data_IF_393096313898
#
_entry.id   IF_393096313898
#
_cell.length_a   1.000
_cell.length_b   1.000
_cell.length_c   1.000
_cell.angle_alpha   90.00
_cell.angle_beta   90.00
_cell.angle_gamma   90.00
#
_symmetry.space_group_name_H-M   'P 1'
#
loop_
_entity.id
_entity.type
_entity.pdbx_description
1 polymer ?
#
# COMPACT_ATOMS: atom_id res chain seq x y z
N UNK A 1 59.11 26.89 12.42
CA UNK A 1 59.01 25.30 11.39
C UNK A 1 58.34 24.53 12.27
N UNK A 2 57.20 23.36 11.92
CA UNK A 2 55.63 24.03 11.77
C UNK A 2 55.05 23.04 12.96
N UNK A 3 53.85 23.36 13.03
CA UNK A 3 52.80 22.60 14.16
C UNK A 3 52.69 21.88 12.99
N UNK A 4 52.47 20.52 13.47
CA UNK A 4 51.90 19.11 12.73
C UNK A 4 50.02 19.31 13.06
N UNK A 5 49.50 19.85 12.47
CA UNK A 5 48.26 19.66 12.58
C UNK A 5 47.84 18.00 12.08
N UNK A 6 47.90 17.45 13.23
CA UNK A 6 47.56 15.83 12.92
C UNK A 6 45.85 16.00 12.80
N UNK A 7 45.54 15.64 10.97
CA UNK A 7 44.47 15.87 10.64
C UNK A 7 43.91 14.22 11.15
N UNK A 8 42.94 14.29 12.03
CA UNK A 8 42.74 12.69 12.25
C UNK A 8 41.90 12.07 11.07
N UNK A 9 42.12 11.50 9.79
CA UNK A 9 41.58 10.76 9.16
C UNK A 9 40.42 10.27 9.31
N UNK A 10 39.15 10.61 9.30
CA UNK A 10 37.93 10.34 9.90
C UNK A 10 37.81 9.09 8.71
N UNK A 11 38.05 7.53 9.01
CA UNK A 11 37.79 6.64 8.37
C UNK A 11 36.31 6.65 7.83
N UNK A 12 35.87 7.22 7.09
CA UNK A 12 34.19 6.42 6.39
C UNK A 12 34.66 5.27 6.35
N UNK A 13 33.83 4.42 7.21
CA UNK A 13 33.73 3.02 6.85
C UNK A 13 33.01 2.98 6.14
N UNK A 14 34.02 2.22 4.80
CA UNK A 14 33.06 1.75 3.81
C UNK A 14 32.55 0.30 4.29
N UNK A 15 31.27 0.23 4.89
CA UNK A 15 30.55 -1.17 4.85
C UNK A 15 30.30 -1.99 3.83
N UNK A 16 31.02 -2.03 3.22
CA UNK A 16 30.67 -2.56 1.84
C UNK A 16 31.75 -4.16 1.72
N UNK A 17 31.49 -4.71 2.73
CA UNK A 17 32.28 -6.31 3.12
C UNK A 17 31.26 -6.89 2.01
N UNK A 18 32.15 -7.64 1.31
CA UNK A 18 31.50 -8.59 0.12
C UNK A 18 29.97 -9.42 0.84
N UNK A 19 29.76 -9.76 2.27
CA UNK A 19 28.62 -10.24 2.58
C UNK A 19 27.70 -9.15 3.68
N UNK A 20 27.49 -7.75 2.75
CA UNK A 20 26.37 -7.32 3.60
C UNK A 20 26.35 -6.05 2.33
N UNK A 21 24.96 -5.92 2.31
CA UNK A 21 24.40 -4.82 1.48
C UNK A 21 23.78 -4.00 2.09
N UNK A 22 23.80 -2.30 2.05
CA UNK A 22 22.44 -1.54 2.04
C UNK A 22 21.51 -1.58 1.40
N UNK A 23 20.16 -1.27 1.73
CA UNK A 23 19.38 -1.22 0.74
C UNK A 23 18.36 -0.06 1.63
N UNK A 24 17.70 0.90 0.78
CA UNK A 24 16.78 1.72 1.43
C UNK A 24 15.57 1.53 1.70
N UNK A 25 14.66 2.07 2.38
CA UNK A 25 13.05 1.67 2.65
C UNK A 25 12.48 2.72 2.58
N UNK A 26 11.36 2.97 2.17
CA UNK A 26 10.73 4.30 1.70
C UNK A 26 9.36 3.69 2.53
N UNK A 27 8.79 4.40 4.11
CA UNK A 27 7.75 3.81 4.85
C UNK A 27 6.51 4.69 4.00
N UNK A 28 5.65 4.56 5.17
CA UNK A 28 4.27 5.33 4.51
C UNK A 28 3.97 6.40 4.95
N UNK A 29 4.85 7.33 5.79
CA UNK A 29 4.97 8.63 5.90
C UNK A 29 6.19 9.44 5.12
N UNK A 30 6.84 8.15 4.36
CA UNK A 30 7.39 8.72 2.86
C UNK A 30 8.96 9.09 3.39
N UNK A 31 9.41 8.73 4.91
CA UNK A 31 10.53 8.99 5.12
C UNK A 31 11.07 7.92 5.02
N UNK A 32 12.76 7.92 5.08
CA UNK A 32 13.47 6.94 4.13
C UNK A 32 14.11 5.93 5.64
N UNK A 33 14.37 4.93 5.11
CA UNK A 33 15.53 4.16 6.51
C UNK A 33 16.54 3.69 5.58
N UNK A 34 17.60 3.48 6.52
CA UNK A 34 18.78 2.52 5.71
C UNK A 34 18.93 1.35 6.42
N UNK A 35 18.55 0.01 5.86
CA UNK A 35 19.23 -1.38 6.54
C UNK A 35 20.37 -2.00 6.20
N UNK A 36 21.33 -2.15 6.64
CA UNK A 36 22.48 -3.07 6.81
C UNK A 36 22.43 -4.61 7.16
N UNK A 37 22.41 -5.39 5.55
CA UNK A 37 21.85 -6.34 6.04
C UNK A 37 22.74 -7.76 5.13
N UNK A 38 23.10 -8.94 5.72
CA UNK A 38 23.57 -10.02 5.54
C UNK A 38 23.26 -10.29 3.92
N UNK A 39 24.18 -10.47 3.19
CA UNK A 39 23.84 -10.72 1.40
C UNK A 39 22.75 -12.13 1.56
N UNK A 40 22.77 -12.80 2.77
CA UNK A 40 21.63 -14.30 3.41
C UNK A 40 20.50 -13.66 3.48
N UNK A 41 20.41 -12.84 4.17
CA UNK A 41 19.63 -12.12 4.86
C UNK A 41 18.05 -12.35 4.31
N UNK A 42 16.60 -12.65 4.60
CA UNK A 42 15.54 -12.68 4.00
C UNK A 42 14.97 -11.40 3.94
N UNK A 43 13.87 -11.35 2.99
CA UNK A 43 12.87 -10.59 3.20
C UNK A 43 12.11 -9.73 4.49
N UNK A 44 12.00 -11.30 5.59
CA UNK A 44 11.61 -11.66 6.62
C UNK A 44 11.80 -10.94 7.66
N UNK A 45 13.58 -10.99 7.75
CA UNK A 45 14.25 -10.28 8.65
C UNK A 45 14.28 -8.87 8.24
N UNK A 46 14.20 -8.60 6.73
CA UNK A 46 14.10 -6.72 6.60
C UNK A 46 13.09 -5.89 7.03
N UNK A 47 11.69 -6.82 6.91
CA UNK A 47 10.91 -6.64 7.40
C UNK A 47 10.40 -6.12 8.91
N UNK A 48 11.28 -6.70 9.54
CA UNK A 48 11.25 -7.26 11.64
C UNK A 48 12.41 -5.97 11.68
N UNK A 49 13.26 -5.74 10.53
CA UNK A 49 13.93 -4.27 11.28
C UNK A 49 13.21 -3.23 10.81
N UNK A 50 12.12 -3.22 9.97
CA UNK A 50 11.36 -2.40 10.09
C UNK A 50 10.39 -1.98 10.31
N UNK A 51 9.53 -3.15 11.38
CA UNK A 51 8.92 -3.23 12.14
C UNK A 51 9.18 -3.06 13.58
N UNK A 52 10.60 -3.32 14.06
CA UNK A 52 11.24 -2.71 15.31
C UNK A 52 11.09 -1.39 15.37
N UNK A 53 11.78 -0.77 14.47
CA UNK A 53 12.15 0.85 14.53
C UNK A 53 10.56 1.31 14.36
N UNK A 54 9.51 1.25 14.00
CA UNK A 54 8.20 1.52 14.04
C UNK A 54 6.97 1.09 15.18
N UNK A 55 7.79 0.25 15.91
CA UNK A 55 7.32 -0.39 16.96
C UNK A 55 5.81 -1.43 16.89
N UNK A 56 5.79 -1.74 15.83
CA UNK A 56 4.96 -2.45 15.28
C UNK A 56 4.96 -4.01 15.12
N UNK A 57 3.75 -4.87 16.17
CA UNK A 57 3.85 -5.95 16.39
C UNK A 57 3.04 -6.50 16.11
N UNK A 58 1.25 -6.09 14.67
CA UNK A 58 1.20 -6.92 13.79
C UNK A 58 1.57 -6.76 12.41
N UNK A 59 2.88 -7.70 12.48
CA UNK A 59 3.22 -7.61 11.17
C UNK A 59 3.27 -7.70 9.99
N UNK A 60 1.94 -8.96 10.49
CA UNK A 60 1.02 -10.22 9.56
C UNK A 60 0.27 -9.53 8.11
N UNK A 61 0.04 -7.84 8.26
CA UNK A 61 -0.88 -7.21 7.39
C UNK A 61 0.14 -6.51 6.31
N UNK A 62 1.49 -6.39 6.78
CA UNK A 62 2.69 -5.47 6.14
C UNK A 62 3.96 -6.63 5.41
N UNK A 63 3.88 -5.65 4.18
CA UNK A 63 4.89 -6.01 3.41
C UNK A 63 6.13 -5.50 2.97
N UNK A 64 7.13 -5.69 1.87
CA UNK A 64 7.50 -5.12 1.40
C UNK A 64 7.91 -5.09 -0.12
N UNK A 65 7.71 -3.77 -0.80
CA UNK A 65 7.45 -4.13 -2.94
C UNK A 65 8.64 -3.47 -3.02
N UNK A 66 9.00 -3.83 -4.32
CA UNK A 66 9.87 -3.09 -4.97
C UNK A 66 9.75 -2.82 -6.48
N UNK A 67 10.15 -1.83 -6.92
CA UNK A 67 9.81 -1.55 -8.58
C UNK A 67 10.69 -2.51 -9.81
N UNK A 68 9.64 -3.60 -10.21
CA UNK A 68 10.83 -4.35 -11.24
C UNK A 68 11.03 -4.13 -12.35
N UNK A 69 12.25 -4.99 -12.47
CA UNK A 69 13.18 -4.32 -14.32
C UNK A 69 12.20 -4.65 -15.53
N UNK A 70 11.18 -5.73 -15.41
CA UNK A 70 10.30 -6.52 -16.72
C UNK A 70 9.36 -5.22 -17.04
N UNK A 71 8.70 -4.24 -16.18
CA UNK A 71 7.84 -3.66 -16.84
C UNK A 71 7.87 -2.32 -15.97
N UNK A 72 7.72 -1.42 -16.85
CA UNK A 72 7.94 -0.04 -16.22
C UNK A 72 6.58 0.24 -15.37
N UNK A 73 6.79 0.58 -13.95
CA UNK A 73 5.52 0.22 -13.15
C UNK A 73 4.92 -0.99 -12.58
N UNK A 74 5.69 -2.40 -12.84
CA UNK A 74 5.50 -3.24 -12.20
C UNK A 74 5.86 -3.28 -10.75
N UNK A 75 5.05 -2.95 -10.02
CA UNK A 75 5.41 -3.47 -8.66
C UNK A 75 5.55 -5.02 -8.10
N UNK A 76 6.44 -5.63 -7.44
CA UNK A 76 6.77 -6.60 -6.64
C UNK A 76 6.76 -6.82 -5.07
N UNK A 77 5.84 -7.55 -4.65
CA UNK A 77 6.24 -8.21 -3.11
C UNK A 77 7.78 -8.57 -3.44
N UNK A 78 8.37 -8.57 -1.91
CA UNK A 78 9.19 -9.19 -1.21
C UNK A 78 8.73 -10.57 -1.05
N UNK A 79 9.28 -11.44 -1.77
CA UNK A 79 8.64 -13.12 -0.69
C UNK A 79 9.80 -13.68 0.38
N UNK A 80 9.19 -13.21 1.60
CA UNK A 80 9.71 -13.07 2.50
C UNK A 80 10.86 -13.81 3.25
N UNK A 81 10.55 -15.31 2.78
CA UNK A 81 11.09 -16.52 3.29
C UNK A 81 12.31 -16.69 2.18
N UNK A 82 12.38 -15.66 1.03
CA UNK A 82 13.74 -16.11 0.09
C UNK A 82 14.83 -14.56 0.79
N UNK A 83 16.24 -15.07 0.39
CA UNK A 83 17.21 -14.12 0.61
C UNK A 83 16.78 -12.63 -0.34
N UNK A 84 16.93 -11.57 0.51
CA UNK A 84 16.05 -10.52 -0.49
C UNK A 84 17.37 -9.91 -1.11
N UNK A 85 18.50 -10.01 -1.04
CA UNK A 85 19.40 -9.48 -1.31
C UNK A 85 19.57 -10.00 -3.78
N UNK A 86 19.20 -11.32 -3.50
CA UNK A 86 19.02 -12.24 -4.81
C UNK A 86 17.63 -11.89 -5.07
N UNK A 87 16.99 -11.15 -4.68
CA UNK A 87 15.37 -10.80 -5.31
C UNK A 87 15.49 -9.45 -5.84
N UNK A 88 16.60 -8.70 -5.67
CA UNK A 88 17.03 -6.75 -6.00
C UNK A 88 17.51 -7.42 -6.92
N UNK A 89 18.75 -8.21 -7.02
CA UNK A 89 19.72 -8.37 -7.82
C UNK A 89 19.16 -9.10 -9.29
N UNK A 90 18.16 -9.90 -9.17
CA UNK A 90 17.21 -10.39 -10.06
C UNK A 90 16.62 -9.53 -10.99
N UNK A 91 15.40 -8.75 -9.93
CA UNK A 91 14.12 -8.32 -10.51
C UNK A 91 14.16 -6.92 -10.22
N UNK A 92 14.62 -5.95 -9.23
CA UNK A 92 14.81 -4.88 -8.57
C UNK A 92 14.99 -3.84 -9.66
N UNK A 93 14.77 -2.85 -9.90
CA UNK A 93 15.35 -1.92 -10.75
C UNK A 93 16.22 -1.12 -10.15
N UNK A 94 16.17 -0.26 -8.69
CA UNK A 94 16.53 0.18 -8.10
C UNK A 94 17.04 -0.50 -6.11
N UNK A 95 17.52 -0.45 -5.59
CA UNK A 95 18.01 -1.00 -4.27
C UNK A 95 16.86 -0.16 -3.47
N UNK A 96 15.68 0.01 -3.73
CA UNK A 96 14.99 0.97 -2.69
C UNK A 96 13.61 -0.20 -2.91
N UNK A 97 13.27 -0.05 -1.79
CA UNK A 97 11.92 -0.97 -1.14
C UNK A 97 11.30 0.21 -0.73
N UNK A 98 9.77 -0.73 -0.53
CA UNK A 98 8.54 0.52 0.21
C UNK A 98 8.17 -0.68 0.81
N UNK A 99 7.50 0.05 1.91
CA UNK A 99 6.90 -0.54 3.09
C UNK A 99 5.26 -0.17 2.67
N UNK A 100 4.47 -1.12 2.88
CA UNK A 100 3.11 -1.21 2.76
C UNK A 100 2.10 -2.11 3.11
N UNK A 101 1.00 -2.07 3.44
CA UNK A 101 0.36 -2.95 3.57
C UNK A 101 -0.52 -4.18 2.55
N UNK A 102 0.13 -5.06 2.64
CA UNK A 102 0.01 -6.15 1.89
C UNK A 102 -1.57 -6.96 1.91
N UNK A 103 -2.04 -7.63 3.35
CA UNK A 103 -3.28 -7.68 3.62
C UNK A 103 -4.26 -7.01 4.17
N UNK A 104 -5.40 -6.41 3.40
CA UNK A 104 -5.97 -5.58 3.71
C UNK A 104 -7.42 -6.49 5.08
N UNK A 105 -7.87 -5.82 6.06
CA UNK A 105 -8.92 -6.38 7.07
C UNK A 105 -10.39 -5.47 6.29
N UNK A 106 -11.59 -6.47 6.69
CA UNK A 106 -12.66 -6.15 6.27
C UNK A 106 -13.02 -4.71 7.41
N UNK A 107 -12.26 -5.06 8.49
CA UNK A 107 -12.72 -4.03 9.36
C UNK A 107 -11.58 -3.58 9.99
N UNK A 108 -11.56 -2.25 10.40
CA UNK A 108 -10.30 -1.55 10.91
C UNK A 108 -10.61 -1.36 12.80
N UNK A 109 -11.43 -2.33 13.61
CA UNK A 109 -11.72 -2.80 15.10
C UNK A 109 -10.97 -3.97 14.84
N UNK A 110 -10.15 -4.79 14.14
CA UNK A 110 -9.29 -6.29 14.10
C UNK A 110 -8.14 -5.47 14.20
N UNK A 111 -7.70 -4.13 13.50
CA UNK A 111 -6.22 -3.45 14.39
C UNK A 111 -6.18 -3.85 15.60
N UNK A 112 -5.48 -4.07 16.20
CA UNK A 112 -5.38 -3.69 17.80
C UNK A 112 -4.41 -2.70 18.25
N UNK A 113 -3.34 -2.48 17.36
CA UNK A 113 -2.34 -1.24 17.85
C UNK A 113 -2.78 -0.34 17.12
N UNK A 114 -2.74 1.06 17.87
CA UNK A 114 -2.49 2.21 17.26
C UNK A 114 -1.72 3.01 16.52
N UNK A 115 -0.32 2.31 16.50
CA UNK A 115 0.55 2.87 15.32
C UNK A 115 0.63 1.27 14.13
N UNK A 116 -0.45 0.61 14.57
CA UNK A 116 -0.87 -0.11 12.93
C UNK A 116 -2.00 0.55 12.63
N UNK A 117 -3.18 1.11 13.25
CA UNK A 117 -4.09 1.96 12.75
C UNK A 117 -3.11 3.12 11.63
N UNK A 118 -2.19 3.74 12.41
CA UNK A 118 -1.63 5.11 12.03
C UNK A 118 -0.97 4.30 10.62
N UNK A 119 -0.15 3.77 10.35
CA UNK A 119 0.17 3.11 9.25
C UNK A 119 -0.88 2.91 8.12
N UNK A 120 -1.81 2.33 8.48
CA UNK A 120 -2.77 1.84 7.61
C UNK A 120 -3.66 3.02 6.77
N UNK A 121 -3.90 4.05 7.74
CA UNK A 121 -4.64 5.52 7.69
C UNK A 121 -3.23 5.92 6.09
N UNK A 122 -2.30 5.85 6.69
CA UNK A 122 -1.22 6.39 5.59
C UNK A 122 -1.31 5.69 4.15
N UNK A 123 -1.44 4.64 4.39
CA UNK A 123 -1.74 3.71 3.13
C UNK A 123 -2.81 3.92 2.30
N UNK A 124 -4.00 4.14 3.22
CA UNK A 124 -5.17 4.10 2.35
C UNK A 124 -5.52 5.76 1.79
N UNK A 125 -4.82 6.34 2.96
CA UNK A 125 -4.62 8.14 2.62
C UNK A 125 -3.96 8.06 0.78
N UNK A 126 -2.81 7.25 1.02
CA UNK A 126 -2.09 7.62 -0.12
C UNK A 126 -2.55 6.91 -1.16
N UNK A 127 -3.34 5.92 -1.14
CA UNK A 127 -4.37 5.35 -2.13
C UNK A 127 -5.46 6.13 -2.53
N UNK A 128 -6.37 6.79 -1.81
CA UNK A 128 -7.27 8.13 -2.27
C UNK A 128 -6.37 8.68 -3.21
N UNK A 129 -5.46 9.89 -2.45
CA UNK A 129 -4.93 10.75 -3.13
C UNK A 129 -4.03 10.20 -4.55
N UNK A 130 -3.49 8.97 -4.39
CA UNK A 130 -3.41 8.70 -6.16
C UNK A 130 -4.05 8.26 -6.76
N UNK A 131 -5.58 8.41 -6.43
CA UNK A 131 -6.48 8.15 -7.59
C UNK A 131 -6.74 6.59 -7.68
N UNK A 132 -6.03 5.71 -6.72
CA UNK A 132 -6.55 4.10 -6.83
C UNK A 132 -7.63 4.15 -6.29
N UNK A 133 -8.37 4.81 -5.38
CA UNK A 133 -9.56 4.37 -4.48
C UNK A 133 -10.29 5.81 -4.84
N UNK A 134 -11.38 5.29 -5.69
CA UNK A 134 -12.14 6.53 -6.11
C UNK A 134 -12.97 6.74 -5.17
N UNK A 135 -13.62 8.19 -4.56
CA UNK A 135 -14.29 8.53 -4.03
C UNK A 135 -15.07 9.76 -5.29
N UNK A 136 -16.56 10.70 -4.42
CA UNK A 136 -17.33 11.22 -4.56
C UNK A 136 -16.24 12.30 -4.60
N UNK A 137 -17.00 14.22 -4.92
CA UNK A 137 -16.33 15.17 -4.26
C UNK A 137 -16.56 15.24 -3.04
N UNK A 138 -17.89 14.88 -2.12
CA UNK A 138 -18.22 15.10 -0.83
C UNK A 138 -17.59 14.03 0.15
N UNK A 139 -17.32 12.77 -0.60
CA UNK A 139 -16.77 11.80 0.30
C UNK A 139 -15.24 12.17 0.24
N UNK A 140 -14.43 12.83 -0.64
CA UNK A 140 -13.06 13.48 -0.67
C UNK A 140 -12.77 14.57 -0.02
N UNK A 141 -13.75 15.42 0.23
CA UNK A 141 -13.99 16.45 1.09
C UNK A 141 -14.03 16.16 2.53
N UNK A 142 -14.90 15.26 3.01
CA UNK A 142 -15.02 14.65 4.66
C UNK A 142 -13.67 14.13 4.96
N UNK A 143 -12.86 13.10 3.85
CA UNK A 143 -11.50 12.89 3.67
C UNK A 143 -10.79 13.36 4.37
N UNK A 144 -10.51 14.19 3.38
CA UNK A 144 -9.32 15.61 3.48
C UNK A 144 -9.46 16.21 4.90
N UNK A 145 -11.02 16.73 5.52
CA UNK A 145 -11.56 17.22 7.10
C UNK A 145 -10.67 16.01 8.06
N UNK A 146 -11.10 14.62 8.11
CA UNK A 146 -10.46 14.04 8.97
C UNK A 146 -8.75 13.98 8.63
N UNK A 147 -8.12 13.45 7.57
CA UNK A 147 -6.96 14.11 7.07
C UNK A 147 -6.02 15.08 8.25
N UNK A 148 -6.49 16.26 7.62
CA UNK A 148 -6.07 17.50 7.86
C UNK A 148 -6.39 17.66 9.86
N UNK A 149 -7.25 16.80 10.24
CA UNK A 149 -7.47 16.90 11.56
C UNK A 149 -6.14 15.25 12.72
N UNK A 150 -5.92 14.41 11.50
CA UNK A 150 -5.06 13.20 11.74
C UNK A 150 -3.77 13.58 11.48
N UNK A 151 -3.53 14.90 10.93
CA UNK A 151 -1.95 15.31 10.37
C UNK A 151 -1.83 16.46 11.09
N UNK A 152 -2.45 17.38 11.73
CA UNK A 152 -2.55 18.64 11.90
C UNK A 152 -2.98 18.78 13.57
N UNK A 153 -4.24 18.51 14.03
CA UNK A 153 -4.58 18.57 14.94
C UNK A 153 -5.65 19.92 14.70
N UNK A 154 -5.92 20.09 16.41
CA UNK A 154 -7.16 21.12 16.52
C UNK A 154 -6.94 22.19 15.33
N UNK A 155 -8.30 22.47 14.94
CA UNK A 155 -8.12 23.94 13.75
C UNK A 155 -8.28 24.90 15.29
N UNK A 156 -8.06 25.35 15.98
CA UNK A 156 -8.17 26.20 17.09
C UNK A 156 -6.33 26.53 17.55
N UNK A 157 -5.68 25.70 16.86
CA UNK A 157 -4.19 26.04 16.72
C UNK A 157 -3.42 27.01 15.87
N UNK A 158 -4.74 26.71 15.02
CA UNK A 158 -3.93 27.56 13.85
C UNK A 158 -4.68 29.32 13.42
N UNK A 159 -3.91 30.38 13.24
CA UNK A 159 -4.21 31.41 13.55
C UNK A 159 -5.13 31.73 11.86
N UNK A 160 -5.00 31.01 11.06
CA UNK A 160 -5.05 31.09 9.48
C UNK A 160 -5.50 29.63 8.68
N UNK A 161 -6.38 29.11 7.26
CA UNK A 161 -6.19 28.19 7.15
C UNK A 161 -5.57 28.16 6.09
N UNK A 162 -4.69 29.03 5.88
CA UNK A 162 -3.67 29.16 4.47
C UNK A 162 -3.06 28.08 4.25
N UNK A 163 -2.70 27.53 5.18
CA UNK A 163 -1.96 26.23 4.78
C UNK A 163 -2.59 24.67 4.12
N UNK A 164 -3.74 24.79 4.15
CA UNK A 164 -4.24 24.17 3.53
C UNK A 164 -4.01 23.89 1.80
N UNK A 165 -3.63 25.26 1.59
CA UNK A 165 -3.12 25.38 -0.20
C UNK A 165 -2.29 24.96 -0.29
N UNK A 166 -0.99 24.78 0.47
CA UNK A 166 -0.29 24.12 0.39
C UNK A 166 0.21 22.23 0.80
N UNK A 167 -1.35 21.77 1.39
CA UNK A 167 -1.49 20.73 2.10
C UNK A 167 -1.96 19.91 0.43
N UNK A 168 -1.74 18.56 0.21
CA UNK A 168 -2.52 17.58 -1.08
C UNK A 168 -3.33 17.32 -0.23
N UNK A 169 -4.65 17.78 -0.75
CA UNK A 169 -5.88 17.59 0.00
C UNK A 169 -6.90 16.67 -1.03
N UNK A 170 -6.77 16.27 -2.56
CA UNK A 170 -7.51 15.72 -3.20
C UNK A 170 -6.57 14.87 -4.05
N UNK A 171 -7.53 13.63 -4.75
CA UNK A 171 -6.73 13.10 -5.55
C UNK A 171 -6.01 13.60 -6.64
N UNK A 172 -5.12 12.94 -7.00
CA UNK A 172 -4.25 13.77 -8.14
C UNK A 172 -5.16 13.66 -9.42
N UNK A 173 -6.39 12.79 -9.96
CA UNK A 173 -6.97 12.51 -11.10
C UNK A 173 -7.78 13.55 -10.98
N UNK A 174 -8.47 14.47 -10.17
CA UNK A 174 -9.36 15.41 -10.16
C UNK A 174 -8.62 16.38 -10.74
N UNK A 175 -10.21 17.75 -11.63
CA UNK A 175 -9.89 18.71 -12.11
C UNK A 175 -8.96 19.60 -11.08
N UNK A 176 -7.94 19.80 -11.41
CA UNK A 176 -7.16 21.45 -10.96
C UNK A 176 -7.66 22.38 -11.75
N UNK A 177 -8.76 23.16 -11.15
CA UNK A 177 -9.24 24.52 -11.90
C UNK A 177 -9.24 25.19 -10.39
N UNK A 178 -8.46 26.19 -10.36
CA UNK A 178 -8.35 27.11 -8.66
C UNK A 178 -9.58 27.46 -8.35
N UNK A 179 -10.54 27.73 -8.91
CA UNK A 179 -11.99 28.15 -8.06
C UNK A 179 -12.68 27.67 -7.64
N UNK A 180 -12.37 26.36 -8.03
CA UNK A 180 -13.40 24.97 -7.23
C UNK A 180 -12.65 24.66 -6.54
N UNK A 181 -10.83 24.03 -6.75
CA UNK A 181 -10.47 24.04 -5.60
C UNK A 181 -10.08 24.83 -4.02
N UNK A 182 -10.50 26.10 -4.59
CA UNK A 182 -10.67 26.80 -3.44
C UNK A 182 -11.98 26.56 -2.90
N UNK A 183 -13.22 26.65 -3.50
CA UNK A 183 -14.26 26.06 -2.99
C UNK A 183 -14.42 24.74 -2.14
N UNK A 184 -13.70 23.85 -2.55
CA UNK A 184 -13.55 22.23 -1.77
C UNK A 184 -12.53 22.61 -0.86
N UNK A 185 -11.60 23.41 -0.91
CA UNK A 185 -10.68 23.91 0.05
C UNK A 185 -11.40 24.36 1.91
N UNK A 186 -12.45 25.34 1.01
CA UNK A 186 -13.38 26.28 1.93
C UNK A 186 -13.38 24.78 2.71
N UNK A 187 -14.66 24.49 2.22
CA UNK A 187 -15.60 23.19 2.66
C UNK A 187 -14.68 22.42 3.42
N UNK A 188 -13.00 21.82 3.09
CA UNK A 188 -12.73 20.90 3.72
C UNK A 188 -11.89 21.67 5.40
N UNK A 189 -12.21 23.17 5.39
CA UNK A 189 -11.79 24.11 6.66
C UNK A 189 -13.51 24.09 7.54
N UNK A 190 -14.28 23.60 6.68
CA UNK A 190 -15.57 23.65 7.47
C UNK A 190 -15.35 22.45 8.10
N UNK A 191 -15.34 21.18 7.78
CA UNK A 191 -15.57 19.39 7.90
C UNK A 191 -14.30 19.40 9.27
N UNK A 192 -12.90 19.74 8.98
CA UNK A 192 -11.83 20.11 10.03
C UNK A 192 -12.92 21.18 11.49
N UNK A 193 -13.16 22.14 10.99
CA UNK A 193 -13.62 22.74 12.25
C UNK A 193 -14.63 22.01 13.19
N UNK A 194 -15.68 21.04 12.07
CA UNK A 194 -16.18 20.59 12.99
C UNK A 194 -15.85 19.13 13.90
N UNK A 195 -14.48 18.91 13.44
CA UNK A 195 -13.94 17.81 14.09
C UNK A 195 -12.98 18.34 15.30
N UNK A 196 -13.03 19.51 15.60
CA UNK A 196 -12.77 20.31 17.25
C UNK A 196 -12.72 18.94 17.76
N UNK A 197 -11.32 19.21 18.95
CA UNK A 197 -11.33 18.37 20.23
C UNK A 197 -11.18 16.95 19.55
N UNK A 198 -10.93 16.53 18.62
CA UNK A 198 -11.21 15.14 18.19
C UNK A 198 -9.95 14.48 18.33
N UNK A 199 -9.68 13.62 18.86
CA UNK A 199 -8.03 12.86 19.04
C UNK A 199 -7.51 12.34 17.40
N UNK A 200 -6.33 12.76 17.30
CA UNK A 200 -5.21 12.06 15.95
C UNK A 200 -5.85 10.68 15.75
N UNK A 201 -5.71 9.90 16.52
CA UNK A 201 -5.49 8.47 16.20
C UNK A 201 -7.23 8.41 16.22
N UNK A 202 -8.27 9.30 16.81
CA UNK A 202 -10.07 9.15 16.31
C UNK A 202 -10.09 9.23 15.32
N UNK A 203 -9.19 10.62 14.54
CA UNK A 203 -9.60 10.79 12.85
C UNK A 203 -8.88 9.63 12.06
N UNK A 204 -7.79 9.29 12.57
CA UNK A 204 -7.21 8.39 12.11
C UNK A 204 -7.96 7.01 11.45
N UNK A 205 -8.27 6.98 12.49
CA UNK A 205 -9.62 5.62 12.80
C UNK A 205 -11.17 5.77 11.77
N UNK A 206 -11.59 7.25 12.28
CA UNK A 206 -12.36 7.85 11.19
C UNK A 206 -12.28 7.67 9.85
N UNK A 207 -11.48 8.17 9.46
CA UNK A 207 -10.73 8.40 8.07
C UNK A 207 -10.57 6.69 7.38
N UNK A 208 -10.21 5.28 7.76
CA UNK A 208 -10.17 4.63 7.51
C UNK A 208 -11.59 3.87 7.49
N UNK A 209 -12.38 4.05 8.58
CA UNK A 209 -13.85 3.81 8.16
C UNK A 209 -14.66 4.23 7.19
N UNK A 210 -14.24 5.62 6.70
CA UNK A 210 -15.05 6.48 5.31
C UNK A 210 -14.21 5.36 4.53
N UNK A 211 -12.85 5.13 4.35
CA UNK A 211 -12.34 4.81 2.99
C UNK A 211 -13.10 3.10 3.08
N UNK A 212 -13.20 2.27 3.83
CA UNK A 212 -13.60 1.09 3.80
C UNK A 212 -15.23 0.96 3.51
N UNK A 213 -15.88 2.10 2.68
CA UNK A 213 -16.97 2.30 2.36
C UNK A 213 -16.42 2.46 0.60
N UNK A 214 -15.38 2.57 0.64
CA UNK A 214 -15.32 2.91 -1.09
C UNK A 214 -15.09 1.91 -1.82
N UNK A 215 -15.97 2.06 -2.70
CA UNK A 215 -15.96 0.59 -3.89
C UNK A 215 -14.03 0.24 -4.32
N UNK A 216 -13.62 -0.54 -4.73
CA UNK A 216 -12.53 -0.75 -4.29
C UNK A 216 -11.08 -1.00 -3.10
N UNK A 217 -11.86 -1.06 -2.43
CA UNK A 217 -11.34 -0.91 -0.97
C UNK A 217 -10.82 -2.35 -0.82
N UNK A 218 -9.50 -2.38 -0.50
CA UNK A 218 -8.72 -4.01 0.23
C UNK A 218 -8.80 -4.85 -1.42
N UNK A 219 -8.96 -4.01 -2.78
CA UNK A 219 -9.06 -4.96 -4.02
C UNK A 219 -7.90 -4.68 -4.99
N UNK A 220 -7.48 -5.97 -5.30
CA UNK A 220 -6.61 -5.74 -5.98
C UNK A 220 -7.24 -6.08 -7.62
N UNK A 221 -6.51 -5.59 -8.49
CA UNK A 221 -6.97 -6.46 -9.81
C UNK A 221 -6.53 -6.26 -11.32
N UNK A 222 -6.21 -7.47 -11.83
CA UNK A 222 -5.20 -7.28 -12.66
C UNK A 222 -6.22 -7.93 -14.61
N UNK A 223 -5.83 -7.21 -15.18
CA UNK A 223 -6.16 -7.34 -17.05
C UNK A 223 -6.17 -9.37 -17.02
N UNK A 224 -7.26 -9.49 -17.44
CA UNK A 224 -7.43 -10.86 -18.10
C UNK A 224 -8.13 -11.27 -19.36
N UNK A 225 -8.45 -12.35 -19.70
CA UNK A 225 -9.49 -12.46 -20.55
C UNK A 225 -10.22 -14.12 -20.16
N UNK A 226 -11.42 -13.59 -20.54
CA UNK A 226 -12.35 -15.13 -20.31
C UNK A 226 -12.08 -16.15 -21.35
N UNK A 227 -12.34 -17.39 -21.03
CA UNK A 227 -12.34 -18.68 -22.55
C UNK A 227 -13.06 -18.20 -23.51
N UNK A 228 -14.01 -17.08 -23.67
CA UNK A 228 -14.46 -16.42 -24.41
C UNK A 228 -13.41 -15.58 -25.42
N UNK A 229 -11.97 -15.17 -25.02
CA UNK A 229 -11.44 -13.78 -24.99
C UNK A 229 -11.74 -12.60 -24.85
N UNK A 230 -12.69 -12.10 -24.11
CA UNK A 230 -13.32 -11.34 -23.50
C UNK A 230 -12.31 -10.20 -22.56
N UNK A 231 -12.49 -9.06 -23.08
CA UNK A 231 -11.52 -8.59 -22.17
C UNK A 231 -12.25 -8.44 -20.70
N UNK A 232 -11.25 -8.71 -19.48
CA UNK A 232 -12.26 -8.72 -18.03
C UNK A 232 -10.92 -8.28 -16.82
N UNK A 233 -11.42 -7.92 -15.92
CA UNK A 233 -10.41 -7.95 -14.61
C UNK A 233 -11.01 -9.04 -13.79
N UNK A 234 -9.74 -9.90 -13.45
CA UNK A 234 -9.69 -10.98 -12.06
C UNK A 234 -8.71 -9.78 -11.17
N UNK A 235 -10.22 -10.33 -9.78
CA UNK A 235 -9.34 -9.46 -8.84
C UNK A 235 -9.47 -10.07 -7.27
N UNK A 236 -8.99 -9.67 -6.35
CA UNK A 236 -8.64 -10.59 -5.07
C UNK A 236 -9.18 -9.11 -4.10
N UNK A 237 -9.75 -9.85 -3.22
CA UNK A 237 -9.74 -8.77 -1.77
C UNK A 237 -10.24 -10.14 -0.24
N UNK A 238 -10.08 -9.40 0.64
CA UNK A 238 -10.50 -10.26 1.79
C UNK A 238 -11.81 -11.11 1.94
N UNK A 239 -12.15 -10.73 1.24
CA UNK A 239 -13.92 -11.15 0.49
C UNK A 239 -13.63 -12.63 0.17
N UNK A 240 -12.86 -12.29 -1.30
CA UNK A 240 -12.68 -13.58 -2.33
C UNK A 240 -12.43 -13.24 -3.65
N UNK A 241 -12.75 -13.80 -4.54
CA UNK A 241 -11.84 -13.62 -5.81
C UNK A 241 -13.02 -13.45 -6.68
N UNK A 242 -12.67 -12.23 -7.69
CA UNK A 242 -14.35 -11.79 -8.23
C UNK A 242 -14.09 -11.19 -9.92
N UNK A 243 -14.38 -11.24 -10.65
CA UNK A 243 -14.04 -10.60 -12.07
C UNK A 243 -15.23 -9.40 -12.72
N UNK A 244 -14.76 -8.63 -12.66
CA UNK A 244 -15.07 -7.26 -12.84
C UNK A 244 -15.10 -7.17 -14.91
N UNK A 245 -16.19 -6.37 -15.66
CA UNK A 245 -15.96 -6.60 -17.16
C UNK A 245 -14.82 -4.82 -16.89
N UNK A 246 -14.94 -4.81 -18.15
CA UNK A 246 -14.02 -3.73 -18.71
C UNK A 246 -14.89 -1.94 -18.15
N UNK A 247 -16.27 -2.09 -18.16
CA UNK A 247 -16.75 -1.04 -17.49
C UNK A 247 -16.90 -0.99 -15.55
N UNK A 248 -15.70 -1.67 -15.01
CA UNK A 248 -16.42 -1.60 -13.40
C UNK A 248 -17.30 -2.60 -13.38
N UNK A 249 -18.19 -3.38 -13.90
CA UNK A 249 -19.57 -3.69 -13.35
C UNK A 249 -18.69 -5.47 -13.23
N UNK A 250 -19.10 -5.54 -11.87
CA UNK A 250 -19.13 -7.12 -10.97
C UNK A 250 -19.87 -8.17 -12.12
N UNK A 251 -19.15 -9.25 -12.29
CA UNK A 251 -20.16 -10.43 -13.40
C UNK A 251 -20.10 -11.43 -11.96
N UNK A 252 -19.04 -11.60 -11.61
CA UNK A 252 -18.60 -12.66 -10.89
C UNK A 252 -18.26 -12.46 -9.57
N UNK A 253 -18.25 -13.05 -8.36
CA UNK A 253 -17.85 -13.43 -6.95
C UNK A 253 -17.67 -14.49 -6.17
N UNK A 254 -16.79 -14.72 -5.75
CA UNK A 254 -16.80 -16.42 -5.39
C UNK A 254 -15.97 -16.31 -3.84
N UNK A 255 -16.56 -16.32 -2.82
CA UNK A 255 -16.08 -16.32 -1.46
C UNK A 255 -14.65 -17.14 -1.20
N UNK A 256 -14.33 -16.85 -0.18
CA UNK A 256 -13.17 -17.48 -0.21
C UNK A 256 -13.38 -19.39 0.25
N UNK A 257 -14.01 -19.36 0.91
CA UNK A 257 -14.81 -20.63 1.70
C UNK A 257 -15.71 -21.63 0.38
N UNK A 258 -15.66 -20.90 -0.85
CA UNK A 258 -16.48 -21.59 -1.73
C UNK A 258 -15.64 -21.98 -2.65
N UNK A 259 -14.03 -21.60 -2.61
CA UNK A 259 -12.67 -21.71 -3.37
C UNK A 259 -11.61 -22.94 -3.16
N UNK A 260 -11.79 -23.50 -4.02
CA UNK A 260 -10.92 -24.80 -3.14
C UNK A 260 -9.14 -24.57 -3.52
N UNK A 261 -9.07 -24.53 -5.09
CA UNK A 261 -7.71 -23.91 -5.18
C UNK A 261 -7.20 -23.33 -6.07
N UNK A 262 -6.82 -22.18 -6.25
CA UNK A 262 -6.17 -21.59 -7.38
C UNK A 262 -4.29 -21.48 -7.73
N UNK A 263 -4.72 -22.04 -9.13
CA UNK A 263 -3.31 -22.23 -10.09
C UNK A 263 -2.99 -21.19 -11.13
N UNK A 264 -1.72 -21.18 -11.28
CA UNK A 264 -1.31 -20.56 -11.95
C UNK A 264 -0.49 -20.93 -12.95
N UNK A 265 -0.86 -21.05 -14.56
CA UNK A 265 0.16 -21.67 -15.16
C UNK A 265 0.62 -21.09 -16.59
N UNK A 266 2.10 -20.30 -16.50
CA UNK A 266 2.24 -19.69 -17.89
C UNK A 266 1.48 -18.06 -17.60
N UNK A 267 0.30 -18.62 -18.53
CA UNK A 267 -0.55 -17.32 -18.53
C UNK A 267 -1.88 -17.62 -18.64
N UNK A 268 -2.17 -18.61 -17.73
CA UNK A 268 -3.67 -19.13 -17.39
C UNK A 268 -3.56 -19.12 -15.80
N UNK A 269 -4.55 -18.43 -15.35
CA UNK A 269 -5.33 -18.47 -13.80
C UNK A 269 -6.46 -19.51 -14.05
N UNK A 270 -6.45 -21.00 -12.84
CA UNK A 270 -7.71 -21.30 -13.07
C UNK A 270 -8.01 -21.00 -11.33
N UNK A 271 -9.07 -21.02 -11.22
CA UNK A 271 -10.01 -20.91 -9.98
C UNK A 271 -11.13 -22.43 -9.97
N UNK A 272 -10.55 -22.95 -8.70
CA UNK A 272 -11.53 -24.20 -8.46
C UNK A 272 -12.86 -24.15 -7.35
N UNK A 273 -13.66 -23.56 -7.72
CA UNK A 273 -15.24 -23.54 -7.18
C UNK A 273 -15.66 -25.09 -6.53
N UNK A 274 -15.19 -25.27 -5.31
CA UNK A 274 -15.78 -26.51 -4.70
C UNK A 274 -17.13 -26.47 -5.23
N UNK A 275 -17.98 -25.55 -4.40
CA UNK A 275 -19.22 -25.48 -3.90
C UNK A 275 -20.34 -25.63 -5.56
N UNK A 276 -19.94 -25.82 -6.58
CA UNK A 276 -20.05 -26.02 -7.86
C UNK A 276 -19.95 -27.36 -8.90
N UNK A 277 -18.31 -27.95 -8.26
CA UNK A 277 -17.50 -28.89 -8.97
C UNK A 277 -17.37 -28.40 -10.66
N UNK A 278 -17.09 -26.75 -10.02
CA UNK A 278 -16.66 -26.29 -11.55
C UNK A 278 -15.20 -25.40 -11.39
N UNK A 279 -14.97 -25.25 -12.48
CA UNK A 279 -13.47 -24.76 -12.75
C UNK A 279 -13.48 -23.68 -13.83
N UNK A 280 -13.33 -22.49 -13.20
CA UNK A 280 -12.82 -20.98 -14.04
C UNK A 280 -11.61 -21.19 -14.60
N UNK A 281 -11.64 -20.77 -15.87
CA UNK A 281 -9.90 -20.54 -16.47
C UNK A 281 -9.74 -18.95 -17.25
N UNK A 282 -9.04 -18.37 -16.75
CA UNK A 282 -8.77 -16.95 -17.05
C UNK A 282 -6.93 -16.99 -17.60
N UNK A 283 -6.96 -15.99 -19.07
CA UNK A 283 -6.04 -15.82 -19.47
C UNK A 283 -5.32 -14.48 -19.26
N UNK A 284 -4.12 -14.26 -18.84
CA UNK A 284 -3.28 -12.97 -18.37
C UNK A 284 -2.62 -12.94 -19.60
N UNK A 285 -2.97 -10.84 -19.56
CA UNK A 285 -2.54 -10.54 -20.87
C UNK A 285 -1.36 -10.18 -20.49
N UNK A 286 -0.43 -10.03 -19.35
CA UNK A 286 1.20 -9.84 -18.65
C UNK A 286 1.00 -10.96 -18.36
N UNK A 287 2.55 -11.47 -18.31
CA UNK A 287 2.99 -12.53 -17.20
C UNK A 287 2.73 -11.80 -15.86
N UNK A 288 1.93 -12.52 -15.02
CA UNK A 288 1.48 -12.17 -13.75
C UNK A 288 2.93 -12.59 -13.18
N UNK A 289 3.95 -12.05 -12.67
CA UNK A 289 5.19 -12.54 -12.06
C UNK A 289 4.83 -13.18 -11.26
N UNK A 290 4.42 -14.60 -11.60
CA UNK A 290 4.32 -15.22 -10.22
C UNK A 290 5.23 -15.05 -9.43
N UNK A 291 5.17 -14.91 -7.99
CA UNK A 291 6.20 -14.75 -7.10
C UNK A 291 5.51 -14.75 -5.89
N UNK A 292 4.44 -15.35 -4.81
CA UNK A 292 4.09 -15.70 -3.79
C UNK A 292 3.06 -16.96 -4.06
N UNK A 293 3.98 -18.01 -3.25
CA UNK A 293 3.45 -19.49 -2.96
C UNK A 293 2.64 -18.82 -1.61
N UNK A 294 2.09 -17.56 -1.13
CA UNK A 294 1.28 -17.38 -0.31
C UNK A 294 0.38 -18.51 -0.59
N UNK A 295 0.21 -19.19 0.35
CA UNK A 295 -1.52 -19.97 0.52
C UNK A 295 -2.23 -18.57 0.36
N UNK A 296 -3.46 -18.64 -0.65
CA UNK A 296 -4.34 -18.18 -0.41
C UNK A 296 -5.15 -18.96 0.53
N UNK A 297 -4.62 -18.64 1.69
CA UNK A 297 -5.14 -19.22 2.76
C UNK A 297 -6.14 -18.03 3.83
N UNK A 298 -7.14 -17.51 3.24
CA UNK A 298 -8.03 -17.08 3.87
C UNK A 298 -7.62 -17.24 5.29
N UNK A 299 -6.86 -17.05 6.28
CA UNK A 299 -7.37 -16.77 7.66
C UNK A 299 -8.82 -16.32 7.99
N UNK A 300 -9.48 -16.71 7.67
CA UNK A 300 -10.95 -16.56 8.81
C UNK A 300 -10.44 -16.45 10.40
#
# INVERSE_FOLDING_TARGET
MPFRLMLRRTRRYNVLSKNYFVTRIRLLDNNVIECTLSVESTGQECLEAVAQRLELRETHYFGLWFQGKAQPQSQRWVELEKPLKKQLDKFGNEPLLFFGVMFYVPNVSRLEQEVTRYQYYLQVKKEVLDGRLHCTVEQGIRLAGLAVQADFGDFTQFLSQDFLREYVLFPVNWPHVDEVLEEWTQKVAEEHKSHCRMQLAEAELLYIKEVEKLDGFGQESFAAKDTYTNDIFIGVSFIGVFVKHRNGRSIMHHRWKDIGNIAHNKSAITVEITSKDDTIMFHTVSVISNNGTGRLTGHG
#
